data_IF_940943741388
#
_entry.id   IF_940943741388
#
_cell.length_a   1.000
_cell.length_b   1.000
_cell.length_c   1.000
_cell.angle_alpha   90.00
_cell.angle_beta   90.00
_cell.angle_gamma   90.00
#
_symmetry.space_group_name_H-M   'P 1'
#
loop_
_entity.id
_entity.type
_entity.pdbx_description
1 polymer ?
#
# COMPACT_ATOMS: atom_id res chain seq x y z
N UNK A 1 -9.89 -23.40 -1.79
CA UNK A 1 -9.17 -22.98 -3.42
C UNK A 1 -7.93 -21.70 -3.02
N UNK A 2 -7.14 -21.67 -4.35
CA UNK A 2 -6.31 -20.38 -4.58
C UNK A 2 -6.73 -19.35 -4.70
N UNK A 3 -6.50 -17.81 -4.12
CA UNK A 3 -7.36 -17.19 -4.78
C UNK A 3 -6.78 -16.36 -6.09
N UNK A 4 -7.71 -16.38 -6.89
CA UNK A 4 -6.77 -15.80 -8.52
C UNK A 4 -7.22 -14.19 -8.38
N UNK A 5 -5.45 -13.65 -9.14
CA UNK A 5 -5.64 -12.02 -8.81
C UNK A 5 -5.34 -11.80 -9.73
N UNK A 6 -5.56 -10.31 -10.48
CA UNK A 6 -4.71 -9.72 -11.61
C UNK A 6 -4.46 -8.52 -11.39
N UNK A 7 -3.35 -8.10 -11.70
CA UNK A 7 -2.77 -6.51 -11.17
C UNK A 7 -2.85 -5.30 -12.78
N UNK A 8 -3.51 -4.44 -12.39
CA UNK A 8 -3.56 -3.74 -13.14
C UNK A 8 -2.71 -2.18 -13.09
N UNK A 9 -1.77 -1.98 -13.93
CA UNK A 9 -0.65 -1.20 -13.54
C UNK A 9 0.36 -1.81 -13.11
N UNK A 10 1.87 -1.69 -13.48
CA UNK A 10 3.18 -2.43 -12.91
C UNK A 10 3.84 -1.44 -12.38
N UNK A 11 3.30 -0.55 -11.90
CA UNK A 11 4.60 0.58 -11.02
C UNK A 11 4.82 -0.25 -9.86
N UNK A 12 5.73 1.16 -8.64
CA UNK A 12 5.80 0.42 -7.56
C UNK A 12 4.79 -0.34 -6.74
N UNK A 13 3.86 0.06 -6.30
CA UNK A 13 2.68 -0.85 -5.73
C UNK A 13 2.08 -1.86 -6.75
N UNK A 14 2.02 -2.16 -7.79
CA UNK A 14 1.88 -3.24 -8.40
C UNK A 14 3.10 -4.64 -8.33
N UNK A 15 3.87 -4.02 -9.36
CA UNK A 15 5.00 -4.64 -8.92
C UNK A 15 5.46 -5.45 -7.23
N UNK A 16 5.11 -4.57 -6.20
CA UNK A 16 5.29 -4.81 -4.94
C UNK A 16 4.20 -6.12 -4.62
N UNK A 17 2.89 -5.86 -4.76
CA UNK A 17 1.81 -6.96 -5.37
C UNK A 17 1.86 -7.73 -5.63
N UNK A 18 2.53 -8.11 -7.28
CA UNK A 18 2.96 -9.14 -7.95
C UNK A 18 3.98 -9.97 -6.70
N UNK A 19 5.09 -9.48 -6.29
CA UNK A 19 5.63 -9.69 -5.50
C UNK A 19 5.44 -10.72 -4.21
N UNK A 20 4.33 -9.84 -3.52
CA UNK A 20 3.76 -10.26 -2.62
C UNK A 20 2.95 -11.43 -2.37
N UNK A 21 1.94 -11.64 -3.88
CA UNK A 21 1.45 -12.51 -3.82
C UNK A 21 1.79 -13.60 -4.15
N UNK A 22 2.82 -13.56 -4.80
CA UNK A 22 3.84 -15.29 -5.46
C UNK A 22 4.15 -15.31 -4.28
N UNK A 23 4.49 -14.57 -2.85
CA UNK A 23 5.00 -15.34 -2.41
C UNK A 23 4.24 -15.92 -1.06
N UNK A 24 3.10 -15.57 -1.31
CA UNK A 24 2.10 -16.36 -0.69
C UNK A 24 1.34 -17.63 -1.03
N UNK A 25 1.42 -18.41 -0.81
CA UNK A 25 0.29 -19.47 -1.34
C UNK A 25 -1.13 -19.51 -1.97
N UNK A 26 -2.06 -19.04 -1.44
CA UNK A 26 -3.20 -18.42 -1.40
C UNK A 26 -3.91 -18.14 -2.23
N UNK A 27 -2.03 -17.08 -2.91
CA UNK A 27 -2.88 -16.51 -4.13
C UNK A 27 -2.36 -17.15 -5.31
N UNK A 28 -2.87 -16.81 -6.33
CA UNK A 28 -2.27 -17.01 -7.61
C UNK A 28 -2.55 -16.13 -8.99
N UNK A 29 -1.42 -15.04 -9.06
CA UNK A 29 -1.19 -14.58 -10.10
C UNK A 29 -1.72 -14.65 -11.58
N UNK A 30 -2.61 -14.09 -12.21
CA UNK A 30 -3.08 -14.77 -13.59
C UNK A 30 -2.59 -13.69 -14.77
N UNK A 31 -2.63 -12.31 -14.14
CA UNK A 31 -2.62 -11.52 -15.71
C UNK A 31 -2.22 -10.57 -14.41
N UNK A 32 -1.41 -9.58 -16.09
CA UNK A 32 -0.73 -8.56 -15.43
C UNK A 32 -1.06 -7.43 -16.64
N UNK A 33 -2.12 -6.39 -16.17
CA UNK A 33 -2.23 -5.26 -17.82
C UNK A 33 -1.49 -4.04 -17.09
N UNK A 34 -0.59 -3.82 -18.01
CA UNK A 34 0.14 -2.61 -17.94
C UNK A 34 0.65 -1.60 -19.58
N UNK A 35 0.30 -0.45 -20.43
CA UNK A 35 0.68 -0.31 -21.58
C UNK A 35 1.77 -0.03 -21.58
N UNK A 36 2.84 0.32 -20.53
CA UNK A 36 4.13 0.88 -20.95
C UNK A 36 5.03 -0.60 -20.82
N UNK A 37 4.71 -1.66 -20.43
CA UNK A 37 5.51 -3.24 -20.14
C UNK A 37 5.46 -3.93 -21.22
N UNK A 38 6.05 -5.19 -20.93
CA UNK A 38 5.66 -6.06 -21.75
C UNK A 38 6.46 -7.58 -20.82
N UNK A 39 5.97 -8.97 -21.52
CA UNK A 39 6.29 -10.00 -20.85
C UNK A 39 7.73 -10.42 -20.30
N UNK A 40 8.60 -10.08 -21.60
CA UNK A 40 9.65 -10.12 -21.21
C UNK A 40 10.51 -9.14 -20.32
N UNK A 41 9.91 -7.96 -20.00
CA UNK A 41 10.03 -6.91 -18.92
C UNK A 41 9.78 -7.52 -17.62
N UNK A 42 8.86 -7.98 -17.02
CA UNK A 42 8.34 -8.45 -16.32
C UNK A 42 8.91 -9.91 -15.69
N UNK A 43 9.33 -10.39 -16.68
CA UNK A 43 10.31 -11.81 -16.34
C UNK A 43 11.67 -11.13 -15.82
N UNK A 44 12.29 -10.40 -16.21
CA UNK A 44 13.54 -9.96 -16.04
C UNK A 44 13.57 -9.33 -14.54
N UNK A 45 12.15 -8.36 -14.44
CA UNK A 45 11.61 -8.13 -12.94
C UNK A 45 11.90 -8.71 -11.77
N UNK A 46 11.13 -10.27 -12.52
CA UNK A 46 10.94 -11.19 -11.11
C UNK A 46 12.35 -11.87 -11.36
N UNK A 47 13.08 -12.37 -12.26
CA UNK A 47 14.38 -12.59 -11.77
C UNK A 47 15.45 -12.07 -11.15
N UNK A 48 15.31 -10.48 -11.05
CA UNK A 48 16.23 -9.55 -10.49
C UNK A 48 15.77 -9.35 -8.98
N UNK A 49 14.76 -8.95 -8.80
CA UNK A 49 13.83 -8.37 -8.09
C UNK A 49 13.52 -9.08 -6.77
N UNK A 50 13.00 -10.00 -7.29
CA UNK A 50 11.66 -11.17 -6.14
C UNK A 50 12.58 -11.47 -4.99
N UNK A 51 13.67 -12.35 -5.46
CA UNK A 51 14.66 -12.70 -4.43
C UNK A 51 15.65 -11.94 -3.59
N UNK A 52 15.46 -10.81 -3.90
CA UNK A 52 15.91 -9.67 -2.90
C UNK A 52 14.98 -9.09 -1.96
N UNK A 53 13.74 -9.12 -2.57
CA UNK A 53 12.49 -8.84 -1.79
C UNK A 53 12.29 -9.64 -1.15
N UNK A 54 12.28 -11.02 -1.08
CA UNK A 54 11.48 -11.75 -0.42
C UNK A 54 12.99 -13.04 -0.37
N UNK A 55 13.70 -13.10 0.01
CA UNK A 55 14.52 -14.16 0.64
C UNK A 55 14.15 -15.13 1.25
N UNK A 56 13.19 -15.27 2.18
CA UNK A 56 12.49 -16.28 2.92
C UNK A 56 11.69 -16.91 2.29
N UNK A 57 11.10 -15.96 0.58
CA UNK A 57 9.75 -16.46 0.11
C UNK A 57 9.83 -17.89 -0.85
N UNK A 58 8.98 -18.63 -1.51
CA UNK A 58 9.31 -20.16 -2.29
C UNK A 58 10.03 -19.24 -3.29
N UNK A 59 11.23 -19.89 -3.96
CA UNK A 59 12.03 -19.66 -4.84
C UNK A 59 10.89 -20.10 -6.17
N UNK A 60 11.32 -18.70 -7.03
CA UNK A 60 10.58 -18.12 -8.27
C UNK A 60 11.46 -18.11 -9.62
N UNK A 61 11.35 -19.09 -10.34
CA UNK A 61 12.26 -19.04 -11.49
C UNK A 61 11.33 -19.28 -12.76
N UNK A 62 11.75 -17.74 -13.74
CA UNK A 62 11.08 -17.61 -15.23
C UNK A 62 11.17 -19.19 -16.43
N UNK A 63 10.90 -19.65 -16.93
CA UNK A 63 10.88 -20.85 -17.14
C UNK A 63 10.32 -20.64 -18.73
N UNK A 64 9.46 -20.21 -19.15
CA UNK A 64 9.00 -19.83 -20.61
C UNK A 64 9.11 -17.86 -20.23
N UNK A 65 9.12 -17.90 -21.59
CA UNK A 65 8.71 -16.63 -22.17
C UNK A 65 8.55 -16.11 -23.46
N UNK A 66 6.73 -15.72 -23.49
CA UNK A 66 6.21 -15.88 -24.72
C UNK A 66 5.63 -13.92 -24.78
N UNK A 67 5.00 -13.74 -26.08
CA UNK A 67 4.72 -12.39 -26.44
C UNK A 67 4.12 -11.67 -25.55
N UNK A 68 3.04 -12.11 -24.94
CA UNK A 68 1.72 -11.92 -23.91
C UNK A 68 1.93 -12.79 -22.46
N UNK A 69 2.92 -13.76 -22.14
CA UNK A 69 3.08 -14.71 -21.14
C UNK A 69 4.15 -15.22 -20.68
N UNK A 70 4.54 -15.15 -19.52
CA UNK A 70 5.56 -15.64 -18.78
C UNK A 70 5.21 -17.05 -18.09
N UNK A 71 5.81 -17.76 -17.80
CA UNK A 71 5.86 -19.13 -16.75
C UNK A 71 6.83 -19.40 -16.34
N UNK A 72 6.66 -19.57 -14.85
CA UNK A 72 6.79 -19.33 -13.65
C UNK A 72 7.23 -20.88 -13.18
N UNK A 73 8.16 -21.24 -13.06
CA UNK A 73 8.21 -22.94 -12.78
C UNK A 73 7.64 -23.89 -13.19
N UNK A 74 7.33 -23.93 -14.57
CA UNK A 74 6.73 -24.85 -15.75
C UNK A 74 5.34 -24.89 -15.59
N UNK A 75 4.58 -24.40 -14.79
CA UNK A 75 3.50 -24.48 -14.25
C UNK A 75 2.36 -23.49 -14.30
N UNK A 76 2.53 -22.16 -13.87
CA UNK A 76 2.46 -20.98 -13.74
C UNK A 76 2.27 -20.19 -14.61
N UNK A 77 1.55 -19.76 -15.58
CA UNK A 77 1.05 -18.70 -16.45
C UNK A 77 0.83 -17.83 -15.54
N UNK A 78 0.93 -16.60 -16.56
CA UNK A 78 0.99 -15.23 -16.45
C UNK A 78 0.71 -14.48 -17.43
N UNK A 79 -0.62 -14.37 -18.01
CA UNK A 79 -0.64 -13.03 -19.01
C UNK A 79 -0.30 -11.73 -18.88
N UNK A 80 -0.02 -10.98 -19.93
CA UNK A 80 0.17 -9.96 -19.62
C UNK A 80 0.26 -9.07 -20.94
N UNK A 81 -0.77 -8.12 -20.90
CA UNK A 81 -1.56 -7.58 -21.88
C UNK A 81 -0.97 -6.10 -21.60
N UNK A 82 -1.00 -5.28 -22.83
CA UNK A 82 -1.03 -3.35 -22.56
C UNK A 82 -2.69 -2.76 -22.83
N UNK A 83 -3.50 -3.33 -22.62
CA UNK A 83 -5.16 -3.33 -22.49
C UNK A 83 -5.10 -1.34 -21.94
N UNK A 84 -5.38 -1.05 -22.56
CA UNK A 84 -5.40 0.98 -22.27
C UNK A 84 -6.69 0.72 -21.09
N UNK A 85 -8.12 0.41 -21.78
CA UNK A 85 -9.24 0.55 -21.39
C UNK A 85 -9.15 -0.78 -19.77
N UNK A 86 -9.97 -0.51 -18.67
CA UNK A 86 -10.35 -1.73 -18.18
C UNK A 86 -11.84 -2.73 -18.48
N UNK A 87 -12.76 -1.97 -19.03
CA UNK A 87 -13.55 -2.72 -19.83
C UNK A 87 -12.88 -3.93 -21.10
N UNK A 88 -11.93 -3.53 -21.90
CA UNK A 88 -11.70 -4.29 -22.71
C UNK A 88 -10.57 -5.62 -22.14
N UNK A 89 -10.45 -5.00 -20.61
CA UNK A 89 -9.63 -6.44 -20.21
C UNK A 89 -10.34 -7.78 -19.96
N UNK A 90 -9.69 -8.82 -20.33
CA UNK A 90 -10.47 -10.47 -20.66
C UNK A 90 -10.12 -10.82 -18.81
N UNK A 91 -10.03 -10.15 -18.15
CA UNK A 91 -10.51 -10.79 -16.46
C UNK A 91 -10.62 -12.31 -16.77
N UNK A 92 -11.86 -12.53 -17.19
CA UNK A 92 -12.69 -13.81 -17.31
C UNK A 92 -11.67 -14.48 -18.24
N UNK A 93 -11.45 -14.34 -18.90
CA UNK A 93 -10.58 -15.11 -19.69
C UNK A 93 -9.43 -15.98 -18.96
N UNK A 94 -8.73 -14.92 -18.15
CA UNK A 94 -7.97 -15.84 -17.01
C UNK A 94 -7.63 -16.06 -16.15
N UNK A 95 -8.98 -16.42 -15.80
CA UNK A 95 -10.35 -16.69 -14.43
C UNK A 95 -10.01 -15.65 -13.51
N UNK A 96 -9.29 -14.35 -13.80
CA UNK A 96 -8.84 -13.14 -12.66
C UNK A 96 -10.26 -12.67 -11.63
N UNK A 97 -10.57 -13.30 -10.67
CA UNK A 97 -11.19 -12.98 -9.73
C UNK A 97 -11.18 -11.75 -8.91
N UNK A 98 -10.15 -11.40 -8.48
CA UNK A 98 -9.80 -10.28 -7.87
C UNK A 98 -9.38 -8.76 -8.74
N UNK A 99 -9.15 -7.81 -8.87
CA UNK A 99 -7.81 -6.97 -9.80
C UNK A 99 -7.44 -6.12 -8.50
N UNK A 100 -6.34 -6.11 -8.42
CA UNK A 100 -5.48 -5.18 -7.66
C UNK A 100 -5.29 -3.84 -8.58
N UNK A 101 -6.05 -2.44 -8.63
CA UNK A 101 -6.16 -1.17 -9.37
C UNK A 101 -5.10 -0.27 -9.45
N UNK A 102 -3.87 -1.03 -9.66
CA UNK A 102 -2.65 -0.07 -8.97
C UNK A 102 -2.46 0.73 -10.07
N UNK A 103 -2.76 1.74 -10.84
CA UNK A 103 -2.44 2.37 -12.01
C UNK A 103 -2.37 4.00 -11.77
N UNK A 104 -3.14 3.99 -10.53
CA UNK A 104 -3.30 5.54 -10.02
C UNK A 104 -4.52 6.44 -10.96
N UNK A 105 -4.86 5.88 -12.49
CA UNK A 105 -5.69 6.43 -13.24
C UNK A 105 -6.84 6.15 -13.07
N UNK A 106 -7.73 4.98 -12.92
CA UNK A 106 -8.81 4.61 -12.33
C UNK A 106 -9.07 4.35 -10.96
N UNK A 107 -8.95 5.77 -10.19
CA UNK A 107 -9.36 5.95 -8.68
C UNK A 107 -10.89 6.59 -8.37
N UNK A 108 -11.73 6.43 -9.59
CA UNK A 108 -13.40 6.13 -9.01
C UNK A 108 -13.79 4.96 -9.05
N UNK A 109 -14.56 4.64 -8.91
CA UNK A 109 -15.70 3.56 -8.75
C UNK A 109 -16.45 3.40 -9.97
N UNK A 110 -17.03 4.45 -10.94
CA UNK A 110 -17.29 4.76 -12.05
C UNK A 110 -15.96 4.50 -12.89
N UNK A 111 -14.84 5.07 -12.99
CA UNK A 111 -13.92 4.05 -13.94
C UNK A 111 -13.05 2.87 -13.41
N UNK A 112 -13.10 2.04 -12.53
CA UNK A 112 -12.66 0.72 -12.17
C UNK A 112 -13.97 -0.04 -12.70
N UNK A 113 -15.31 0.41 -12.43
CA UNK A 113 -16.09 -0.70 -12.73
C UNK A 113 -15.72 -1.78 -14.56
N UNK A 114 -14.79 -0.84 -14.93
CA UNK A 114 -14.82 -1.58 -16.06
C UNK A 114 -14.51 -3.13 -16.03
N UNK A 115 -13.83 -2.91 -15.09
CA UNK A 115 -13.00 -4.16 -14.32
C UNK A 115 -13.74 -5.62 -14.19
N UNK A 116 -14.90 -4.99 -13.68
CA UNK A 116 -16.08 -5.68 -12.91
C UNK A 116 -16.44 -6.43 -14.55
N UNK A 117 -16.78 -5.13 -15.21
CA UNK A 117 -17.45 -5.58 -16.65
C UNK A 117 -16.78 -6.77 -17.49
N UNK A 118 -15.52 -6.51 -17.60
CA UNK A 118 -14.30 -7.39 -17.98
C UNK A 118 -14.00 -8.95 -17.26
N UNK A 119 -15.00 -8.97 -16.09
CA UNK A 119 -15.23 -10.41 -15.70
C UNK A 119 -14.82 -10.62 -13.97
N UNK A 120 -14.26 -9.60 -13.70
CA UNK A 120 -13.78 -9.14 -12.33
C UNK A 120 -14.95 -9.39 -10.81
N UNK A 121 -14.76 -10.13 -9.81
CA UNK A 121 -16.19 -10.03 -8.94
C UNK A 121 -15.53 -8.68 -7.75
N UNK A 122 -14.12 -8.90 -7.76
CA UNK A 122 -14.20 -7.59 -7.01
C UNK A 122 -12.60 -6.59 -7.29
N UNK A 123 -13.02 -5.59 -6.78
CA UNK A 123 -11.88 -4.41 -7.63
C UNK A 123 -11.06 -3.30 -6.41
N UNK A 124 -9.42 -3.77 -6.06
CA UNK A 124 -9.52 -2.97 -4.85
C UNK A 124 -8.48 -1.82 -5.59
N UNK A 125 -8.70 -0.25 -5.57
CA UNK A 125 -8.26 0.69 -5.92
C UNK A 125 -7.46 0.85 -4.96
N UNK A 126 -6.04 0.87 -5.17
CA UNK A 126 -4.61 1.65 -4.82
C UNK A 126 -4.35 2.62 -4.45
N UNK A 127 -5.61 3.62 -4.37
CA UNK A 127 -5.52 5.39 -4.30
C UNK A 127 -6.82 5.63 -3.42
N UNK A 128 -6.41 6.69 -3.00
CA UNK A 128 -7.69 7.39 -2.57
C UNK A 128 -8.72 7.90 -3.42
N UNK A 129 -10.27 7.40 -3.16
CA UNK A 129 -11.35 7.74 -4.47
C UNK A 129 -12.16 8.67 -3.61
N UNK A 130 -12.53 9.68 -4.61
CA UNK A 130 -13.93 10.33 -4.49
C UNK A 130 -15.07 10.18 -4.67
N UNK A 131 -15.30 8.45 -5.32
CA UNK A 131 -16.75 8.31 -4.92
C UNK A 131 -16.92 6.77 -4.25
N UNK A 132 -16.40 6.00 -4.18
CA UNK A 132 -16.55 4.68 -3.12
C UNK A 132 -15.43 4.80 -1.70
N UNK A 133 -15.84 4.34 -1.17
CA UNK A 133 -15.47 3.47 0.55
C UNK A 133 -14.14 3.15 0.58
N UNK A 134 -13.15 4.24 1.45
CA UNK A 134 -11.75 3.77 1.81
C UNK A 134 -12.40 2.70 3.06
N UNK A 135 -12.01 1.30 2.36
CA UNK A 135 -11.33 0.06 3.39
C UNK A 135 -10.58 -0.52 3.77
N UNK A 136 -9.85 -0.67 5.10
CA UNK A 136 -8.82 -1.53 5.14
C UNK A 136 -9.24 -3.29 5.60
N UNK A 137 -8.55 -3.62 6.13
CA UNK A 137 -9.01 -5.37 6.69
C UNK A 137 -9.01 -5.15 8.29
N UNK A 138 -8.99 -3.82 8.78
CA UNK A 138 -9.56 -3.66 10.46
C UNK A 138 -11.35 -2.79 10.06
N UNK A 139 -11.67 -2.35 9.11
CA UNK A 139 -12.76 -1.80 8.69
C UNK A 139 -13.84 -3.15 9.08
N UNK A 140 -13.53 -4.33 9.40
CA UNK A 140 -14.65 -5.35 9.44
C UNK A 140 -15.75 -5.65 8.05
N UNK A 141 -15.83 -7.00 8.28
CA UNK A 141 -16.60 -7.14 6.99
C UNK A 141 -17.81 -7.10 6.45
N UNK A 142 -18.69 -6.36 7.59
CA UNK A 142 -19.66 -5.81 7.24
C UNK A 142 -20.00 -4.51 6.50
N UNK A 143 -18.75 -3.34 6.58
CA UNK A 143 -18.15 -2.34 5.64
C UNK A 143 -17.53 -3.19 4.80
N UNK A 144 -16.79 -4.26 4.54
CA UNK A 144 -16.19 -4.56 3.42
C UNK A 144 -17.41 -4.98 2.28
N UNK A 145 -18.08 -5.71 2.93
CA UNK A 145 -19.21 -6.33 2.40
C UNK A 145 -20.07 -5.33 1.33
N UNK A 146 -20.85 -3.90 2.21
CA UNK A 146 -21.39 -2.85 1.82
C UNK A 146 -20.15 -2.37 0.69
N UNK A 147 -18.86 -1.97 0.39
CA UNK A 147 -17.96 -1.66 -0.22
C UNK A 147 -18.06 -1.99 -1.61
N UNK A 148 -18.18 -3.44 -1.66
CA UNK A 148 -18.23 -4.33 -3.00
C UNK A 148 -19.24 -3.80 -3.99
N UNK A 149 -18.66 -4.42 -5.37
CA UNK A 149 -17.10 -4.91 -5.33
C UNK A 149 -16.39 -3.85 -6.08
N UNK A 150 -16.62 -2.90 -5.93
CA UNK A 150 -15.38 -1.97 -6.23
C UNK A 150 -14.85 -0.86 -4.60
N UNK A 151 -14.03 -0.94 -4.31
CA UNK A 151 -13.36 -0.63 -2.92
C UNK A 151 -12.03 0.18 -3.52
N UNK A 152 -11.81 1.21 -2.13
CA UNK A 152 -10.40 1.48 -1.97
C UNK A 152 -9.86 1.58 -1.21
N UNK A 153 -8.21 1.43 -1.13
CA UNK A 153 -7.77 1.25 0.02
C UNK A 153 -7.68 2.66 0.71
N UNK A 154 -7.41 3.90 -0.26
CA UNK A 154 -7.11 4.77 0.58
C UNK A 154 -5.73 5.85 0.33
N UNK A 155 -5.35 6.74 0.51
CA UNK A 155 -3.76 7.11 0.09
C UNK A 155 -2.72 6.25 0.99
N UNK A 156 -1.35 6.12 0.15
CA UNK A 156 -0.99 5.53 0.83
C UNK A 156 -0.30 5.29 1.84
N UNK A 157 0.43 7.24 1.98
CA UNK A 157 0.50 7.33 3.85
C UNK A 157 -0.59 7.09 4.89
N UNK A 158 -1.68 7.49 4.42
CA UNK A 158 -2.87 7.40 5.19
C UNK A 158 -3.05 5.87 5.76
N UNK A 159 -2.74 4.64 4.34
CA UNK A 159 -3.56 3.68 5.01
C UNK A 159 -1.92 2.75 5.68
N UNK A 160 -0.68 3.56 5.83
CA UNK A 160 0.48 3.28 6.81
C UNK A 160 -0.20 3.95 8.22
N UNK A 161 -0.71 5.04 8.23
CA UNK A 161 -0.52 5.55 9.70
C UNK A 161 -2.21 5.24 10.43
N UNK A 162 -3.05 5.15 9.91
CA UNK A 162 -4.64 4.86 10.51
C UNK A 162 -4.52 3.15 11.23
N UNK A 163 -3.94 2.45 11.33
CA UNK A 163 -3.41 1.22 12.00
C UNK A 163 -2.62 1.44 12.89
N UNK A 164 -1.60 2.26 12.90
CA UNK A 164 -0.76 3.29 13.96
C UNK A 164 -1.92 3.77 14.62
N UNK A 165 -2.78 4.83 14.53
CA UNK A 165 -3.57 5.58 15.21
C UNK A 165 -4.74 4.71 15.68
N UNK A 166 -4.91 3.94 15.45
CA UNK A 166 -6.12 3.05 15.62
C UNK A 166 -5.54 1.88 17.13
N UNK A 167 -4.66 1.91 16.85
CA UNK A 167 -3.85 1.14 18.19
C UNK A 167 -2.60 1.95 19.44
N UNK A 168 -3.14 3.43 18.71
CA UNK A 168 -2.75 4.35 19.97
C UNK A 168 -3.86 4.75 20.15
N UNK A 169 -5.28 4.72 19.50
CA UNK A 169 -6.57 5.40 20.36
C UNK A 169 -7.10 4.49 21.45
N UNK A 170 -6.65 3.04 21.64
CA UNK A 170 -7.21 2.26 22.47
C UNK A 170 -6.42 2.47 23.65
N UNK A 171 -5.47 3.43 23.85
CA UNK A 171 -4.92 3.22 25.49
C UNK A 171 -4.75 4.50 25.17
N UNK A 172 -4.91 5.58 24.58
CA UNK A 172 -4.60 7.28 24.39
C UNK A 172 -6.27 7.84 24.27
N UNK A 173 -6.44 9.04 24.33
CA UNK A 173 -7.67 9.55 24.24
C UNK A 173 -6.85 10.79 23.85
N UNK A 174 -6.67 10.31 21.85
CA UNK A 174 -6.61 11.72 20.72
C UNK A 174 -7.06 12.57 20.72
N UNK A 175 -6.45 13.98 21.02
CA UNK A 175 -7.33 14.90 20.34
C UNK A 175 -6.90 15.48 19.14
N UNK A 176 -5.70 15.41 18.81
CA UNK A 176 -5.13 15.99 17.37
C UNK A 176 -3.77 14.94 17.02
N UNK A 177 -3.88 14.71 15.40
CA UNK A 177 -2.38 14.08 15.23
C UNK A 177 -2.07 14.82 14.14
N UNK A 178 -0.67 15.61 13.98
CA UNK A 178 0.36 15.88 12.83
C UNK A 178 1.03 14.94 12.26
N UNK A 179 1.28 14.98 11.09
CA UNK A 179 2.32 13.67 10.55
C UNK A 179 3.08 14.81 8.95
N UNK A 180 4.44 14.65 9.12
CA UNK A 180 5.10 14.92 7.83
C UNK A 180 5.87 13.00 7.58
N UNK A 181 5.36 12.97 6.37
CA UNK A 181 6.00 12.01 5.61
C UNK A 181 7.28 12.88 4.83
N UNK A 182 8.47 11.42 4.73
CA UNK A 182 9.90 11.66 4.12
C UNK A 182 10.16 10.56 2.93
N UNK A 183 9.76 10.61 1.72
CA UNK A 183 9.69 9.40 1.19
C UNK A 183 11.28 9.67 -0.54
N UNK A 184 11.41 8.81 -0.98
CA UNK A 184 11.86 8.73 -2.19
C UNK A 184 11.65 9.53 -3.25
N UNK A 185 12.10 10.12 -4.30
CA UNK A 185 11.60 10.44 -5.70
C UNK A 185 10.26 9.67 -6.25
N UNK A 186 9.28 10.02 -6.53
CA UNK A 186 8.51 9.06 -7.30
C UNK A 186 8.98 8.96 -8.72
N UNK A 187 8.46 7.83 -9.46
CA UNK A 187 8.46 7.78 -11.42
C UNK A 187 7.46 8.80 -11.75
N UNK A 188 7.94 9.70 -12.28
CA UNK A 188 6.90 10.96 -13.03
C UNK A 188 7.34 11.09 -13.95
N UNK A 189 6.88 11.74 -14.98
CA UNK A 189 6.79 11.17 -16.86
C UNK A 189 8.63 11.49 -17.03
N UNK A 190 7.86 10.48 -18.34
CA UNK A 190 9.82 10.24 -17.79
C UNK A 190 11.18 11.33 -18.79
N UNK A 191 10.20 12.34 -19.09
CA UNK A 191 11.37 12.81 -19.92
C UNK A 191 11.49 14.65 -18.76
N UNK A 192 10.45 14.62 -18.09
CA UNK A 192 10.42 15.32 -16.98
C UNK A 192 10.16 16.53 -17.20
N UNK A 193 9.78 16.65 -18.67
CA UNK A 193 9.42 17.87 -19.51
C UNK A 193 7.56 18.03 -18.75
N UNK A 194 6.50 17.74 -18.45
CA UNK A 194 5.73 18.01 -17.40
C UNK A 194 5.38 17.20 -15.77
N UNK A 195 4.18 18.07 -15.14
CA UNK A 195 3.99 17.25 -14.30
C UNK A 195 2.52 16.62 -14.46
N UNK A 196 2.83 15.33 -13.87
CA UNK A 196 1.62 14.35 -13.94
C UNK A 196 0.70 15.11 -12.62
N UNK A 197 0.54 15.60 -11.72
CA UNK A 197 -0.26 16.98 -11.09
C UNK A 197 0.01 18.24 -11.67
N UNK A 198 -1.02 18.26 -12.55
CA UNK A 198 -1.03 19.81 -13.00
C UNK A 198 -1.49 21.02 -12.09
N UNK A 199 -1.43 20.31 -10.52
CA UNK A 199 -1.67 21.56 -9.49
C UNK A 199 -0.46 21.63 -8.77
N UNK A 200 0.33 20.66 -9.23
CA UNK A 200 1.96 20.58 -8.64
C UNK A 200 3.01 20.66 -9.78
N UNK A 201 3.55 22.22 -10.27
CA UNK A 201 4.35 22.09 -10.59
C UNK A 201 5.93 21.88 -10.28
N UNK A 202 6.07 21.50 -9.28
CA UNK A 202 7.71 21.39 -8.41
C UNK A 202 8.15 20.07 -8.75
N UNK A 203 7.28 18.99 -9.47
CA UNK A 203 7.33 18.04 -9.90
C UNK A 203 8.41 18.08 -11.12
N UNK A 204 8.29 19.22 -12.19
CA UNK A 204 8.72 18.94 -13.24
C UNK A 204 10.61 19.46 -12.61
N UNK A 205 10.23 20.17 -11.67
CA UNK A 205 11.73 21.29 -11.33
C UNK A 205 12.99 20.00 -10.34
N UNK A 206 11.88 19.05 -9.47
CA UNK A 206 12.27 17.91 -8.63
C UNK A 206 13.19 16.97 -9.42
N UNK A 207 12.40 16.29 -10.48
CA UNK A 207 13.41 15.58 -11.28
C UNK A 207 14.84 15.77 -11.75
N UNK A 208 15.10 16.67 -12.02
CA UNK A 208 16.72 16.84 -12.38
C UNK A 208 17.43 17.15 -11.08
N UNK A 209 16.91 17.46 -10.34
CA UNK A 209 17.47 17.54 -8.81
C UNK A 209 17.18 16.33 -8.03
N UNK A 210 16.59 15.48 -8.35
CA UNK A 210 16.40 13.92 -7.26
C UNK A 210 17.29 13.69 -6.52
N UNK A 211 18.77 13.90 -6.42
CA UNK A 211 19.32 13.12 -5.71
C UNK A 211 20.08 14.48 -4.75
N UNK A 212 19.82 15.25 -5.31
CA UNK A 212 20.46 16.24 -4.23
C UNK A 212 18.87 17.65 -3.70
N UNK A 213 17.95 17.55 -4.07
CA UNK A 213 16.99 18.24 -4.29
C UNK A 213 15.62 17.73 -2.90
N UNK A 214 14.64 18.58 -2.72
CA UNK A 214 13.73 18.27 -1.70
C UNK A 214 12.34 19.46 -2.24
N UNK A 215 10.98 18.59 -2.15
CA UNK A 215 10.29 19.73 -2.28
C UNK A 215 9.15 18.76 -1.54
N UNK A 216 7.93 19.68 -1.04
CA UNK A 216 6.87 19.61 -0.43
C UNK A 216 5.66 18.94 -1.54
N UNK A 217 4.82 17.72 -1.31
CA UNK A 217 4.32 17.03 -2.20
C UNK A 217 2.83 17.17 -1.51
N UNK A 218 1.26 16.84 -2.01
CA UNK A 218 0.57 16.17 -1.65
C UNK A 218 0.37 15.60 -1.27
N UNK A 219 -0.44 15.28 -0.15
CA UNK A 219 -0.53 14.16 0.52
C UNK A 219 -2.13 14.06 0.88
N UNK A 220 -3.21 12.91 0.43
CA UNK A 220 -4.68 12.95 0.73
C UNK A 220 -4.94 11.82 2.14
N UNK A 221 -3.35 11.37 3.29
CA UNK A 221 -3.37 10.65 4.07
C UNK A 221 -4.76 11.09 5.29
N UNK A 222 -4.63 12.01 5.50
CA UNK A 222 -5.93 12.83 6.57
C UNK A 222 -7.12 12.83 6.17
N UNK A 223 -7.61 12.30 4.81
CA UNK A 223 -8.64 12.43 4.58
C UNK A 223 -8.55 10.84 4.22
N UNK A 224 -7.80 9.61 4.29
CA UNK A 224 -8.02 8.39 4.09
C UNK A 224 -8.11 8.08 6.12
N UNK A 225 -7.36 8.47 6.97
CA UNK A 225 -6.89 8.36 8.42
C UNK A 225 -8.77 8.68 8.29
N UNK A 226 -9.54 9.57 8.26
CA UNK A 226 -10.51 10.27 8.64
C UNK A 226 -11.72 9.20 8.10
N UNK A 227 -11.67 8.50 6.66
CA UNK A 227 -12.82 7.89 6.34
C UNK A 227 -12.30 6.55 7.08
N UNK A 228 -11.54 5.92 7.59
CA UNK A 228 -11.04 4.37 8.46
C UNK A 228 -11.07 5.04 9.78
N UNK A 229 -11.15 5.75 9.76
CA UNK A 229 -11.36 6.53 11.78
C UNK A 229 -11.95 7.39 11.66
N UNK A 230 -13.16 7.42 11.75
CA UNK A 230 -14.16 8.44 11.83
C UNK A 230 -13.87 9.69 12.83
N UNK A 231 -13.91 9.04 14.16
CA UNK A 231 -13.57 9.80 15.49
C UNK A 231 -12.48 10.71 15.26
N UNK A 232 -11.79 10.39 14.40
CA UNK A 232 -10.58 11.00 13.79
C UNK A 232 -10.82 11.42 12.85
N UNK A 233 -11.58 12.05 12.25
CA UNK A 233 -12.02 12.61 10.72
C UNK A 233 -12.13 14.26 11.58
N UNK A 234 -10.97 15.24 10.46
CA UNK A 234 -11.17 16.44 10.85
C UNK A 234 -9.89 17.01 12.39
N UNK A 235 -8.95 15.98 12.95
CA UNK A 235 -8.19 16.27 13.75
C UNK A 235 -6.64 15.64 13.13
N UNK A 236 -6.55 15.38 11.96
CA UNK A 236 -5.70 15.12 11.13
C UNK A 236 -4.69 16.12 10.38
N UNK A 237 -3.49 16.72 10.86
CA UNK A 237 -3.10 17.32 9.87
C UNK A 237 -1.49 16.56 8.95
N UNK A 238 -1.65 16.59 7.97
CA UNK A 238 -0.81 15.70 7.31
C UNK A 238 0.11 16.45 6.05
N UNK A 239 1.39 16.30 5.92
CA UNK A 239 2.47 16.77 5.10
C UNK A 239 3.26 15.81 4.41
N UNK A 240 3.54 16.14 3.07
CA UNK A 240 4.40 15.22 2.97
C UNK A 240 5.59 15.87 2.23
N UNK A 241 7.11 15.75 1.98
CA UNK A 241 8.33 15.71 0.88
C UNK A 241 8.80 14.86 0.52
N UNK A 242 9.21 14.93 -1.06
CA UNK A 242 9.98 14.04 -1.57
C UNK A 242 11.59 14.45 -0.85
N UNK A 243 12.62 14.00 -0.68
CA UNK A 243 13.83 13.99 -0.60
C UNK A 243 14.73 12.96 -1.17
N UNK A 244 15.75 13.01 -1.45
CA UNK A 244 16.97 12.53 -2.19
C UNK A 244 17.29 11.28 -1.49
N UNK A 245 16.56 9.89 -1.44
CA UNK A 245 16.63 8.58 -0.71
C UNK A 245 15.83 7.89 -1.84
N UNK A 246 16.54 6.47 -1.73
CA UNK A 246 16.45 6.39 -3.23
C UNK A 246 15.13 4.94 -2.50
N UNK A 247 14.87 4.52 -1.75
CA UNK A 247 13.54 3.86 -1.21
C UNK A 247 14.16 3.85 0.51
N UNK A 248 12.25 3.20 1.17
CA UNK A 248 11.84 3.51 2.35
C UNK A 248 11.63 5.31 2.53
N UNK A 249 10.67 5.10 3.61
CA UNK A 249 10.01 6.46 4.30
C UNK A 249 9.97 6.28 5.60
N UNK A 250 10.46 7.21 6.05
CA UNK A 250 10.24 8.08 7.17
C UNK A 250 9.00 8.70 7.89
N UNK A 251 8.18 8.55 8.76
CA UNK A 251 6.67 9.68 8.99
C UNK A 251 6.93 9.81 10.29
N UNK A 252 7.46 11.35 10.36
CA UNK A 252 7.59 12.37 11.85
C UNK A 252 5.79 11.91 12.29
N UNK A 253 5.64 11.26 13.44
CA UNK A 253 4.36 11.75 13.69
C UNK A 253 4.56 11.87 15.24
N UNK A 254 3.41 12.93 15.33
CA UNK A 254 2.96 13.68 16.67
C UNK A 254 1.23 13.57 17.12
N UNK A 255 1.16 12.88 18.19
CA UNK A 255 0.03 12.58 18.59
C UNK A 255 -0.07 13.74 19.94
N UNK A 256 -1.11 14.36 19.95
CA UNK A 256 -1.90 15.28 21.27
C UNK A 256 -2.57 14.69 22.15
N UNK A 257 -2.71 14.36 23.28
CA UNK A 257 -4.06 13.96 23.98
C UNK A 257 -4.41 14.61 24.82
N UNK A 258 -5.28 14.68 25.23
CA UNK A 258 -6.75 15.53 26.20
C UNK A 258 -5.99 15.10 27.25
N UNK A 259 -5.73 13.83 27.56
CA UNK A 259 -4.98 13.63 29.33
C UNK A 259 -3.70 13.54 28.96
N UNK A 260 -2.72 13.71 29.95
CA UNK A 260 -1.38 13.06 30.76
C UNK A 260 -1.23 11.75 30.12
N UNK A 261 -0.24 11.19 29.25
CA UNK A 261 0.15 9.71 29.63
C UNK A 261 1.48 9.70 29.97
N UNK A 262 2.37 8.64 30.30
CA UNK A 262 4.03 8.51 30.08
C UNK A 262 3.95 7.93 29.09
N UNK A 263 5.20 8.00 28.30
CA UNK A 263 5.81 7.57 27.01
C UNK A 263 6.24 5.86 27.24
N UNK A 264 6.09 5.62 27.96
CA UNK A 264 6.10 3.49 28.36
C UNK A 264 4.56 3.12 27.83
N UNK A 265 3.21 4.31 27.95
CA UNK A 265 2.00 3.40 27.89
C UNK A 265 1.95 3.35 26.15
N UNK A 266 2.48 4.66 25.68
CA UNK A 266 2.97 4.57 24.27
C UNK A 266 3.41 3.11 23.43
N UNK A 267 4.95 3.00 23.67
CA UNK A 267 5.38 1.91 23.87
C UNK A 267 5.11 0.85 24.11
N UNK A 268 3.49 0.57 24.98
CA UNK A 268 3.20 -0.68 25.19
C UNK A 268 2.30 -0.59 24.44
N UNK A 269 1.75 0.41 23.84
CA UNK A 269 0.60 0.12 22.57
C UNK A 269 1.03 -0.46 21.06
N UNK A 270 2.48 -0.03 20.76
CA UNK A 270 3.29 -0.88 19.74
C UNK A 270 3.16 -2.11 20.02
N UNK A 271 3.50 -2.63 20.93
CA UNK A 271 4.22 -3.92 21.99
C UNK A 271 3.24 -4.46 21.90
N UNK A 272 1.91 -4.51 22.21
CA UNK A 272 0.36 -5.41 21.94
C UNK A 272 0.16 -5.30 20.40
N UNK A 273 0.03 -4.05 19.75
CA UNK A 273 -0.13 -4.33 18.65
C UNK A 273 0.85 -5.04 17.57
N UNK A 274 1.84 -5.22 18.26
CA UNK A 274 2.94 -6.22 17.50
C UNK A 274 2.91 -7.29 17.94
N UNK A 275 2.30 -8.10 18.89
CA UNK A 275 2.18 -8.77 19.61
C UNK A 275 0.22 -9.76 19.55
N UNK A 276 -0.57 -9.05 18.59
CA UNK A 276 -1.53 -9.27 17.82
C UNK A 276 -1.79 -10.20 16.77
N UNK A 277 -2.33 -11.04 16.49
CA UNK A 277 -2.42 -12.21 15.61
C UNK A 277 -3.85 -11.42 14.64
N UNK A 278 -4.04 -10.57 14.48
CA UNK A 278 -5.06 -10.15 13.59
C UNK A 278 -4.36 -9.77 12.10
N UNK A 279 -4.65 -9.95 11.07
CA UNK A 279 -4.63 -9.39 9.76
C UNK A 279 -3.99 -7.92 9.50
N UNK A 280 -3.94 -7.07 10.45
CA UNK A 280 -3.43 -5.65 11.09
C UNK A 280 -1.82 -5.77 11.25
N UNK A 281 -1.83 -6.47 12.01
CA UNK A 281 -0.58 -6.77 12.87
C UNK A 281 0.84 -6.15 12.59
N UNK A 282 0.99 -5.86 11.19
CA UNK A 282 2.03 -4.91 11.21
C UNK A 282 3.29 -4.18 11.29
N UNK A 283 2.71 -3.98 12.42
CA UNK A 283 3.03 -2.70 13.36
C UNK A 283 4.57 -3.98 14.11
N UNK A 284 5.83 -3.00 14.04
CA UNK A 284 7.18 -3.65 14.81
C UNK A 284 7.84 -2.19 15.19
N UNK A 285 8.83 -3.07 16.45
CA UNK A 285 9.68 -1.94 16.73
C UNK A 285 10.84 -2.52 16.54
N UNK A 286 11.05 -1.01 16.28
CA UNK A 286 13.32 -0.80 15.91
C UNK A 286 13.93 -1.86 16.45
N UNK A 287 14.58 -2.94 15.86
CA UNK A 287 15.56 -3.60 16.74
C UNK A 287 17.17 -3.03 16.43
N UNK A 288 17.31 -1.61 17.09
CA UNK A 288 18.38 -0.40 16.70
C UNK A 288 18.01 0.44 15.96
N UNK A 289 19.17 1.27 15.90
CA UNK A 289 19.28 2.78 15.05
C UNK A 289 19.40 2.02 13.53
N UNK A 290 17.90 2.36 13.16
CA UNK A 290 17.58 2.43 11.95
C UNK A 290 17.74 3.62 10.82
N UNK A 291 18.14 2.84 9.34
CA UNK A 291 18.24 4.39 8.62
C UNK A 291 16.83 3.52 7.35
N UNK A 292 16.55 4.35 6.14
CA UNK A 292 15.32 4.42 5.46
C UNK A 292 16.09 2.85 4.57
N UNK A 293 16.72 2.70 4.38
CA UNK A 293 16.63 1.26 4.25
C UNK A 293 17.10 0.10 4.08
N UNK A 294 16.99 0.28 5.64
CA UNK A 294 16.82 -1.11 6.32
C UNK A 294 15.02 -1.92 6.53
N UNK A 295 14.49 -0.67 6.16
CA UNK A 295 12.88 -1.61 6.13
C UNK A 295 12.59 -1.40 4.91
N UNK A 296 13.19 -1.46 3.65
CA UNK A 296 13.17 -1.79 2.30
C UNK A 296 12.06 -3.41 2.15
N UNK A 297 11.43 -3.58 1.62
CA UNK A 297 10.95 -4.98 1.42
C UNK A 297 10.37 -5.39 2.40
N UNK A 298 10.32 -4.73 3.98
CA UNK A 298 9.02 -4.78 5.31
C UNK A 298 8.11 -4.41 5.03
N UNK A 299 7.07 -5.75 4.94
CA UNK A 299 5.46 -5.43 4.31
C UNK A 299 5.52 -4.96 6.23
N UNK A 300 6.15 -4.05 7.22
CA UNK A 300 5.59 -3.79 7.99
C UNK A 300 5.95 -1.84 8.37
N UNK A 301 5.15 -1.34 9.07
CA UNK A 301 5.58 -0.21 9.77
C UNK A 301 6.27 -0.05 11.31
N UNK A 302 7.75 0.21 11.11
CA UNK A 302 7.99 0.12 12.41
C UNK A 302 8.51 1.14 13.10
N UNK A 303 8.01 1.21 14.36
CA UNK A 303 8.58 2.45 15.41
C UNK A 303 9.89 2.43 15.47
N UNK A 304 10.58 3.56 15.46
CA UNK A 304 12.28 3.68 15.83
C UNK A 304 11.94 4.25 17.55
N UNK A 305 12.06 3.35 18.36
CA UNK A 305 11.37 3.58 19.92
C UNK A 305 12.61 4.79 20.06
N UNK A 306 13.72 4.97 19.36
CA UNK A 306 14.63 5.94 20.05
C UNK A 306 14.17 7.07 19.86
N UNK A 307 13.58 7.42 18.43
CA UNK A 307 12.88 8.42 18.39
C UNK A 307 12.03 9.11 19.25
N UNK A 308 11.01 8.25 20.20
CA UNK A 308 10.15 8.53 21.05
C UNK A 308 10.36 9.39 22.39
N UNK A 309 9.70 10.03 22.16
CA UNK A 309 9.60 11.56 23.10
C UNK A 309 8.35 12.08 23.19
N UNK A 310 8.07 12.09 24.11
CA UNK A 310 7.10 13.29 25.56
C UNK A 310 7.26 14.56 25.72
N UNK A 311 6.59 15.31 25.96
CA UNK A 311 6.59 16.56 26.14
C UNK A 311 6.61 16.31 27.72
N UNK A 312 6.97 17.31 28.48
CA UNK A 312 6.79 17.02 30.47
C UNK A 312 5.91 17.44 30.47
N UNK A 313 4.71 17.85 30.01
CA UNK A 313 3.52 17.63 30.43
C UNK A 313 2.42 16.43 30.24
N UNK A 314 3.38 15.16 29.67
CA UNK A 314 2.54 13.98 29.10
C UNK A 314 1.90 14.09 28.09
N UNK A 315 1.44 15.18 27.34
CA UNK A 315 0.44 15.55 26.55
C UNK A 315 0.57 15.25 25.22
N UNK A 316 1.84 15.62 24.84
CA UNK A 316 2.15 15.60 23.11
C UNK A 316 3.40 14.21 23.31
N UNK A 317 3.30 13.28 22.13
CA UNK A 317 4.16 12.22 21.91
C UNK A 317 4.44 12.46 20.50
N UNK A 318 6.12 12.34 19.99
CA UNK A 318 6.69 12.61 18.36
C UNK A 318 7.27 11.20 18.59
N UNK A 319 7.24 10.77 17.56
CA UNK A 319 7.50 9.57 16.92
C UNK A 319 7.79 9.04 15.69
N UNK A 320 9.60 8.77 15.12
CA UNK A 320 9.15 8.39 13.92
C UNK A 320 9.02 6.77 13.30
N UNK A 321 8.14 6.33 12.22
CA UNK A 321 7.90 5.21 11.53
C UNK A 321 8.33 5.27 10.51
N UNK A 322 9.07 3.99 10.01
CA UNK A 322 9.91 3.69 9.03
C UNK A 322 9.10 2.28 8.33
N UNK A 323 9.22 3.09 7.05
CA UNK A 323 8.51 1.84 6.35
C UNK A 323 8.52 1.74 4.63
N UNK A 324 8.48 0.38 4.38
CA UNK A 324 8.66 0.36 2.86
C UNK A 324 7.08 0.54 2.18
N UNK A 325 6.35 1.56 1.90
CA UNK A 325 5.41 2.14 1.84
C UNK A 325 4.75 0.94 0.50
N UNK A 326 5.09 0.76 -0.44
CA UNK A 326 5.61 -0.10 -1.58
C UNK A 326 4.52 -1.40 -1.03
N UNK A 327 5.73 -1.83 -0.24
CA UNK A 327 5.48 -3.09 0.29
C UNK A 327 4.23 -3.55 1.15
N UNK A 328 4.48 -2.46 2.54
CA UNK A 328 3.49 -2.52 3.55
C UNK A 328 1.86 -2.47 2.28
N UNK A 329 1.72 -1.63 1.48
CA UNK A 329 0.49 -1.21 0.86
C UNK A 329 -0.06 -2.87 -0.01
N UNK A 330 1.03 -2.88 -0.75
CA UNK A 330 1.03 -4.00 -1.63
C UNK A 330 0.22 -5.31 -0.39
N UNK A 331 0.59 -5.44 0.66
CA UNK A 331 0.09 -6.58 1.63
C UNK A 331 -0.89 -5.69 2.30
N UNK A 332 -1.67 -4.60 2.50
CA UNK A 332 -2.86 -4.56 2.70
C UNK A 332 -3.96 -4.94 1.78
N UNK A 333 -3.50 -4.18 0.34
CA UNK A 333 -4.28 -4.66 -0.58
C UNK A 333 -4.98 -6.86 -0.71
N UNK A 334 -3.58 -6.98 -0.17
CA UNK A 334 -4.08 -8.61 -0.53
C UNK A 334 -4.56 -9.29 0.69
N UNK A 335 -4.22 -8.57 1.93
CA UNK A 335 -5.16 -8.66 3.20
C UNK A 335 -6.60 -8.64 2.83
N UNK A 336 -6.93 -7.41 2.54
CA UNK A 336 -8.22 -6.96 2.00
C UNK A 336 -9.18 -7.98 1.26
N UNK A 337 -8.04 -8.62 0.10
CA UNK A 337 -8.56 -9.75 -1.01
C UNK A 337 -8.95 -11.16 -0.29
N UNK A 338 -8.10 -11.32 0.56
CA UNK A 338 -8.36 -12.56 1.86
C UNK A 338 -9.94 -12.11 2.77
N UNK A 339 -10.13 -11.32 2.77
CA UNK A 339 -11.76 -10.72 3.27
C UNK A 339 -12.43 -10.60 3.13
N UNK A 340 -12.27 -10.15 1.36
CA UNK A 340 -13.49 -9.99 0.46
C UNK A 340 -13.86 -11.39 -0.33
N UNK A 341 -12.58 -12.98 -0.32
CA UNK A 341 -13.12 -13.50 -0.46
C UNK A 341 -13.87 -14.81 0.66
N UNK A 342 -13.74 -14.66 1.43
CA UNK A 342 -14.37 -14.76 2.50
C UNK A 342 -15.71 -14.90 2.53
N UNK A 343 -15.73 -13.66 2.06
CA UNK A 343 -17.34 -13.52 2.20
C UNK A 343 -17.77 -13.39 1.07
N UNK A 344 -17.18 -13.52 -0.24
CA UNK A 344 -18.16 -14.27 -1.98
C UNK A 344 -18.16 -15.82 -1.58
N UNK A 345 -16.82 -16.23 -1.23
CA UNK A 345 -16.96 -18.12 -0.90
C UNK A 345 -17.18 -18.30 0.91
N UNK A 346 -17.92 -18.06 1.19
CA UNK A 346 -17.89 -18.54 2.90
C UNK A 346 -17.21 -20.15 2.88
N UNK A 347 -16.99 -20.33 4.18
CA UNK A 347 -16.46 -21.83 4.46
C UNK A 347 -17.40 -22.43 4.44
N UNK A 348 -17.86 -23.95 4.01
CA UNK A 348 -18.86 -24.76 3.45
C UNK A 348 -18.58 -25.63 5.46
N UNK A 349 -20.31 -25.10 5.91
CA UNK A 349 -20.46 -25.55 7.32
C UNK A 349 -20.36 -27.15 7.32
#
# INVERSE_FOLDING_TARGET
>A
MSITVGINGFGPIGKSALFAALADPLFTVTAVVDASVCAAYIAYVIEQEYPHRNPTGPPIRVTDKQKDQIVLNDIHAIHVSAAQDPQSSTWKKYGVQYVLECTGLYTTRSRSWGHVTGGAVGVFIAAASADTNTVMASSGLERLAASLPVCAVGAPIGAVVAPVLDALAKVLEIEQVSYTALYGPQPQHPIGAKSDDSRDWRQVRLQPFASCAMASSRDNGAETVGALLPHLAGHVSASAFQVPVAQGCAIDLVVYTKEAAPADVVASAFAHAAAGSKPLSKVCIANGPMISVDCIGSSSVILDAASLSSSTEGKVHRMVLWVDVACYYAALLLSLVKQAHSIHAPPSS
#
